data_IF_344745521061
#
_entry.id   IF_344745521061
#
_cell.length_a   1.000
_cell.length_b   1.000
_cell.length_c   1.000
_cell.angle_alpha   90.00
_cell.angle_beta   90.00
_cell.angle_gamma   90.00
#
_symmetry.space_group_name_H-M   'P 1'
#
loop_
_entity.id
_entity.type
_entity.pdbx_description
1 polymer ?
#
# COMPACT_ATOMS: atom_id res chain seq x y z
N UNK A 1 21.69 6.66 -11.70
CA UNK A 1 20.84 7.56 -12.33
C UNK A 1 19.70 7.79 -11.00
N UNK A 2 19.62 8.80 -10.60
CA UNK A 2 18.58 9.10 -9.67
C UNK A 2 17.67 8.71 -10.12
N UNK A 3 16.59 7.42 -9.41
CA UNK A 3 14.98 7.31 -9.60
C UNK A 3 14.77 8.66 -9.46
N UNK A 4 13.95 9.80 -10.58
CA UNK A 4 12.89 10.61 -10.15
C UNK A 4 12.11 10.47 -9.72
N UNK A 5 12.31 11.01 -8.77
CA UNK A 5 11.17 11.44 -7.74
C UNK A 5 9.66 10.97 -7.82
N UNK A 6 8.89 9.90 -8.12
CA UNK A 6 7.65 10.88 -8.12
C UNK A 6 7.16 11.75 -7.73
N UNK A 7 6.51 12.44 -8.61
CA UNK A 7 6.37 13.89 -7.71
C UNK A 7 5.42 13.65 -6.51
N UNK A 8 5.78 14.26 -5.55
CA UNK A 8 5.77 14.11 -3.71
C UNK A 8 4.44 14.98 -3.78
N UNK A 9 4.02 16.04 -4.82
CA UNK A 9 3.27 17.14 -4.78
C UNK A 9 1.39 16.61 -3.95
N UNK A 10 1.31 15.17 -3.90
CA UNK A 10 -0.01 14.41 -4.08
C UNK A 10 -0.08 13.47 -3.04
N UNK A 11 -0.11 13.50 -2.18
CA UNK A 11 -0.25 12.46 -0.57
C UNK A 11 -1.84 12.56 -0.36
N UNK A 12 -2.15 11.37 -0.19
CA UNK A 12 -4.01 10.91 0.26
C UNK A 12 -3.75 10.27 1.66
N UNK A 13 -4.28 10.93 2.40
CA UNK A 13 -4.33 10.51 4.20
C UNK A 13 -5.90 10.07 4.62
N UNK A 14 -5.44 9.21 5.52
CA UNK A 14 -6.84 8.61 5.93
C UNK A 14 -7.13 9.26 7.23
N UNK A 15 -8.37 9.87 7.58
CA UNK A 15 -8.39 10.64 9.20
C UNK A 15 -9.00 9.62 9.86
N UNK A 16 -7.89 9.20 11.00
CA UNK A 16 -8.23 8.46 12.07
C UNK A 16 -9.75 8.35 13.23
N UNK A 17 -9.94 9.38 13.04
CA UNK A 17 -11.58 9.65 13.36
C UNK A 17 -12.70 9.23 12.80
N UNK A 18 -12.97 9.47 11.64
CA UNK A 18 -13.75 9.40 11.10
C UNK A 18 -13.55 8.24 9.22
N UNK A 19 -12.28 7.95 9.16
CA UNK A 19 -12.20 6.84 8.11
C UNK A 19 -11.64 7.62 6.72
N UNK A 20 -12.48 9.22 6.52
CA UNK A 20 -12.18 9.73 5.43
C UNK A 20 -11.06 9.91 4.48
N UNK A 21 -11.04 9.18 3.25
CA UNK A 21 -9.96 9.29 2.37
C UNK A 21 -9.63 10.70 2.12
N UNK A 22 -8.21 11.41 2.53
CA UNK A 22 -8.28 13.10 1.90
C UNK A 22 -7.18 12.76 0.81
N UNK A 23 -8.11 13.12 -0.49
CA UNK A 23 -6.71 13.04 -1.58
C UNK A 23 -6.64 14.68 -1.78
N UNK A 24 -5.11 14.41 -1.73
CA UNK A 24 -4.82 15.65 -2.64
C UNK A 24 -4.89 16.74 -1.77
N UNK A 25 -3.68 17.31 -0.93
CA UNK A 25 -3.33 18.38 -0.78
C UNK A 25 -1.76 18.61 -0.88
N UNK A 26 -1.80 19.62 -2.02
CA UNK A 26 -0.19 19.99 -2.47
C UNK A 26 0.67 20.83 -0.73
N UNK A 27 2.00 20.16 -0.69
CA UNK A 27 2.65 20.84 0.47
C UNK A 27 3.32 21.83 -0.30
N UNK A 28 2.57 23.00 0.43
CA UNK A 28 3.58 24.39 -0.33
C UNK A 28 5.06 24.40 0.21
N UNK A 29 5.89 24.50 -1.32
CA UNK A 29 7.24 25.32 -1.09
C UNK A 29 7.28 26.16 -1.30
N UNK A 30 6.67 27.16 0.12
CA UNK A 30 7.03 28.77 0.05
C UNK A 30 6.50 29.23 1.53
N UNK A 31 7.37 30.39 1.64
CA UNK A 31 7.40 31.35 3.31
C UNK A 31 6.22 32.45 3.01
N UNK A 32 4.79 31.58 2.64
CA UNK A 32 3.74 32.60 2.56
C UNK A 32 3.17 32.27 3.45
N UNK A 33 2.13 32.95 4.63
CA UNK A 33 1.10 32.58 5.20
C UNK A 33 -0.04 32.61 4.71
N UNK A 34 -0.41 31.84 5.52
CA UNK A 34 -1.77 30.64 4.83
C UNK A 34 -3.15 30.89 5.17
N UNK A 35 -3.56 31.72 4.23
CA UNK A 35 -5.95 31.77 4.46
C UNK A 35 -6.33 31.11 3.93
N UNK A 36 -6.98 30.19 5.03
CA UNK A 36 -8.43 30.07 5.76
C UNK A 36 -8.97 28.32 4.41
N UNK A 37 -8.31 28.32 3.83
CA UNK A 37 -8.18 26.98 3.03
C UNK A 37 -7.06 25.86 3.49
N UNK A 38 -6.89 25.14 4.79
CA UNK A 38 -6.14 24.45 4.89
C UNK A 38 -4.76 24.13 4.07
N UNK A 39 -3.77 24.71 4.27
CA UNK A 39 -2.67 24.71 3.92
C UNK A 39 -1.47 24.41 5.35
N UNK A 40 -0.89 23.21 5.43
CA UNK A 40 0.07 23.38 6.67
C UNK A 40 1.12 23.90 6.84
N UNK A 41 0.66 24.94 7.72
CA UNK A 41 1.76 25.87 8.11
C UNK A 41 2.97 25.14 7.60
N UNK A 42 4.38 26.09 7.33
CA UNK A 42 5.31 25.92 6.89
C UNK A 42 6.63 25.03 7.61
N UNK A 43 5.74 24.04 8.71
CA UNK A 43 7.00 23.35 9.73
C UNK A 43 6.22 22.42 9.90
N UNK A 44 5.07 21.75 9.20
CA UNK A 44 4.64 20.23 9.23
C UNK A 44 5.44 19.68 7.88
N UNK A 45 6.65 19.33 7.53
CA UNK A 45 7.12 18.55 6.56
C UNK A 45 6.19 17.03 6.79
N UNK A 46 5.49 16.65 6.30
CA UNK A 46 4.80 15.08 6.27
C UNK A 46 5.80 14.03 6.78
N UNK A 47 6.09 13.42 7.02
CA UNK A 47 7.11 12.73 7.03
C UNK A 47 5.70 11.15 6.56
N UNK A 48 5.48 10.79 5.39
CA UNK A 48 4.83 9.36 5.28
C UNK A 48 5.01 8.31 5.99
N UNK A 49 4.85 7.66 6.84
CA UNK A 49 4.61 6.46 7.59
C UNK A 49 3.88 5.08 6.99
N UNK A 50 4.72 4.61 6.17
CA UNK A 50 4.06 3.37 5.61
C UNK A 50 3.38 2.65 6.41
N UNK A 51 1.82 2.07 6.67
CA UNK A 51 1.09 1.20 7.13
C UNK A 51 0.35 0.13 6.35
N UNK A 52 -0.23 -0.67 6.97
CA UNK A 52 -0.64 -2.30 6.35
C UNK A 52 -2.07 -2.01 6.85
N UNK A 53 -3.01 -1.91 5.73
CA UNK A 53 -4.06 -1.58 6.60
C UNK A 53 -4.99 -2.36 7.07
N UNK A 54 -5.43 -2.26 7.90
CA UNK A 54 -6.54 -3.57 9.21
C UNK A 54 -7.38 -4.26 8.41
N UNK A 55 -8.15 -3.67 6.84
CA UNK A 55 -9.05 -4.90 6.13
C UNK A 55 -8.05 -5.33 5.11
N UNK A 56 -8.08 -7.12 5.03
CA UNK A 56 -7.35 -7.75 4.90
C UNK A 56 -8.49 -7.22 2.89
N UNK A 57 -6.86 -7.09 1.85
CA UNK A 57 -7.87 -7.57 0.63
C UNK A 57 -8.11 -8.96 0.03
N UNK A 58 -7.77 -9.54 1.05
CA UNK A 58 -8.19 -10.98 0.00
C UNK A 58 -7.43 -12.03 1.20
N UNK A 59 -8.48 -13.03 1.68
CA UNK A 59 -7.85 -14.45 2.71
C UNK A 59 -8.18 -15.17 2.03
N UNK A 60 -7.30 -16.27 1.80
CA UNK A 60 -7.44 -17.27 0.93
C UNK A 60 -6.43 -19.30 1.33
N UNK A 61 -6.94 -20.17 1.56
CA UNK A 61 -5.88 -21.35 1.60
C UNK A 61 -5.60 -21.98 -0.03
N UNK A 62 -6.19 -21.19 -0.70
CA UNK A 62 -5.90 -21.57 -2.41
C UNK A 62 -4.19 -20.87 -2.77
N UNK A 63 -3.75 -19.88 -2.65
CA UNK A 63 -2.92 -18.86 -3.30
C UNK A 63 -1.48 -20.08 -2.88
N UNK A 64 -0.44 -19.83 -3.69
CA UNK A 64 0.56 -20.33 -3.96
C UNK A 64 1.83 -19.13 -4.22
N UNK A 65 3.00 -19.32 -3.82
CA UNK A 65 3.88 -18.88 -4.33
C UNK A 65 5.33 -19.09 -5.31
N UNK A 66 5.22 -18.48 -6.16
CA UNK A 66 6.79 -18.94 -7.13
C UNK A 66 8.02 -17.74 -6.75
N UNK A 67 9.26 -18.35 -6.83
CA UNK A 67 9.82 -18.18 -6.74
C UNK A 67 10.50 -17.06 -8.79
N UNK A 68 11.11 -16.19 -8.37
CA UNK A 68 11.86 -15.58 -9.52
C UNK A 68 12.72 -16.83 -10.55
N UNK A 69 12.36 -16.76 -11.96
CA UNK A 69 12.79 -18.00 -12.55
C UNK A 69 13.16 -17.13 -13.90
N UNK A 70 14.56 -17.14 -14.30
CA UNK A 70 15.11 -16.46 -15.58
C UNK A 70 14.40 -15.23 -15.19
N UNK A 71 13.94 -14.63 -16.12
CA UNK A 71 13.14 -13.65 -17.12
C UNK A 71 12.10 -13.39 -16.20
N UNK A 72 11.59 -14.37 -15.37
CA UNK A 72 10.08 -14.19 -15.22
C UNK A 72 10.10 -14.06 -13.59
N UNK A 73 9.30 -12.94 -13.46
CA UNK A 73 9.36 -12.55 -11.95
C UNK A 73 8.79 -13.12 -10.76
N UNK A 74 8.77 -13.16 -9.64
CA UNK A 74 8.45 -13.77 -8.19
C UNK A 74 6.70 -13.50 -8.89
N UNK A 75 5.91 -14.89 -8.28
CA UNK A 75 4.20 -14.63 -8.49
C UNK A 75 3.70 -15.16 -7.50
N UNK A 76 2.91 -14.19 -7.11
CA UNK A 76 1.35 -15.18 -6.29
C UNK A 76 0.57 -15.82 -7.20
N UNK A 77 -0.39 -16.82 -6.87
CA UNK A 77 -1.22 -17.66 -7.71
C UNK A 77 -2.00 -18.00 -7.06
N UNK A 78 -3.67 -17.62 -7.49
CA UNK A 78 -4.33 -18.22 -7.06
C UNK A 78 -5.73 -19.67 -7.75
N UNK A 79 -5.53 -20.15 -7.11
CA UNK A 79 -6.40 -21.39 -8.29
C UNK A 79 -7.85 -21.00 -8.27
N UNK A 80 -8.31 -20.48 -7.44
CA UNK A 80 -9.85 -19.90 -7.30
C UNK A 80 -9.89 -18.76 -8.32
N UNK A 81 -8.80 -17.95 -8.84
CA UNK A 81 -8.73 -17.27 -9.80
C UNK A 81 -9.24 -15.37 -9.34
N UNK A 82 -9.44 -15.61 -8.07
CA UNK A 82 -9.94 -14.89 -7.13
C UNK A 82 -9.24 -12.61 -7.42
N UNK A 83 -8.10 -13.09 -7.91
CA UNK A 83 -7.17 -11.78 -8.16
C UNK A 83 -7.89 -10.85 -8.97
N UNK A 84 -8.53 -11.48 -9.83
CA UNK A 84 -9.46 -10.78 -11.42
C UNK A 84 -10.49 -10.08 -10.59
N UNK A 85 -11.05 -10.49 -9.44
CA UNK A 85 -12.22 -9.89 -8.76
C UNK A 85 -12.33 -9.03 -7.53
N UNK A 86 -11.21 -9.23 -7.09
CA UNK A 86 -10.80 -8.41 -5.95
C UNK A 86 -9.47 -6.98 -6.84
N UNK A 87 -9.77 -5.38 -6.33
CA UNK A 87 -9.35 -4.53 -6.48
C UNK A 87 -7.95 -4.08 -6.08
N UNK A 88 -7.24 -5.14 -6.86
CA UNK A 88 -5.69 -5.10 -6.89
C UNK A 88 -5.26 -4.33 -8.44
N UNK A 89 -3.87 -3.44 -8.52
CA UNK A 89 -3.52 -2.73 -9.27
C UNK A 89 -2.31 -3.11 -9.59
N UNK A 90 -1.73 -2.40 -10.51
CA UNK A 90 -0.37 -2.34 -10.61
C UNK A 90 0.05 -1.79 -10.31
N UNK A 91 1.50 -1.99 -9.61
CA UNK A 91 2.37 -1.10 -9.36
C UNK A 91 1.96 -0.69 -7.44
N UNK A 92 0.84 -1.30 -7.05
CA UNK A 92 -0.03 -1.20 -5.92
C UNK A 92 1.52 -2.06 -4.36
N UNK A 93 1.66 -0.76 -3.39
CA UNK A 93 2.24 -1.90 -2.39
C UNK A 93 1.70 -2.65 -1.30
N UNK A 94 2.04 -3.95 -1.33
CA UNK A 94 1.09 -4.62 -0.45
C UNK A 94 1.82 -5.51 0.99
N UNK A 95 1.33 -6.32 1.62
CA UNK A 95 1.76 -6.98 2.46
C UNK A 95 0.97 -8.23 2.68
N UNK A 96 2.06 -9.29 3.10
CA UNK A 96 1.57 -10.72 2.99
C UNK A 96 1.95 -11.26 4.28
N UNK A 97 0.50 -11.82 4.98
CA UNK A 97 1.19 -12.65 6.25
C UNK A 97 0.49 -14.04 5.60
N UNK A 98 1.22 -15.56 6.11
CA UNK A 98 0.92 -16.72 5.91
C UNK A 98 0.70 -17.49 7.21
N UNK A 99 0.46 -18.96 7.00
CA UNK A 99 0.46 -19.59 8.45
C UNK A 99 2.06 -20.31 8.55
N UNK A 100 2.52 -20.53 7.46
CA UNK A 100 4.08 -20.58 7.52
C UNK A 100 4.83 -19.79 7.96
N UNK A 101 4.79 -18.88 7.25
CA UNK A 101 5.78 -17.47 7.81
C UNK A 101 7.03 -17.69 7.11
N UNK A 102 6.79 -18.02 5.89
CA UNK A 102 7.67 -18.65 4.88
C UNK A 102 8.05 -16.92 3.48
N UNK A 103 6.83 -16.34 3.32
CA UNK A 103 6.43 -15.41 2.31
C UNK A 103 6.55 -14.56 3.29
N UNK A 104 5.94 -14.01 4.40
CA UNK A 104 5.59 -12.75 4.93
C UNK A 104 6.65 -11.51 5.07
N UNK A 105 5.95 -10.99 4.22
CA UNK A 105 6.62 -9.14 4.18
C UNK A 105 5.67 -8.54 3.37
N UNK A 106 6.51 -7.37 3.30
CA UNK A 106 5.92 -6.16 1.92
C UNK A 106 6.58 -6.73 0.47
N UNK A 107 5.79 -6.26 -0.55
CA UNK A 107 6.04 -6.72 -1.94
C UNK A 107 5.37 -5.56 -3.03
N UNK A 108 5.72 -5.13 -3.82
CA UNK A 108 4.79 -4.34 -5.04
C UNK A 108 4.60 -5.07 -6.21
N UNK A 109 3.34 -5.18 -6.22
CA UNK A 109 3.00 -5.87 -7.74
C UNK A 109 3.53 -5.01 -8.98
N UNK A 110 4.18 -5.51 -9.43
CA UNK A 110 4.45 -5.03 -11.29
C UNK A 110 3.50 -4.10 -11.76
N UNK A 111 3.48 -3.07 -12.05
CA UNK A 111 3.06 -1.90 -13.45
C UNK A 111 1.84 -3.04 -13.79
N UNK A 112 2.51 -3.68 -14.89
CA UNK A 112 0.81 -4.98 -15.52
C UNK A 112 0.97 -5.94 -14.92
N UNK A 113 1.38 -6.25 -13.26
CA UNK A 113 1.24 -7.54 -12.88
C UNK A 113 -0.12 -8.28 -12.65
N UNK A 114 -1.22 -7.58 -12.48
CA UNK A 114 -2.43 -8.39 -12.26
C UNK A 114 -3.14 -9.14 -13.68
N UNK A 115 -3.48 -10.09 -13.28
CA UNK A 115 -4.55 -11.05 -13.87
C UNK A 115 -5.23 -11.74 -13.57
N UNK A 116 -6.48 -12.62 -13.54
CA UNK A 116 -7.35 -13.22 -13.35
C UNK A 116 -6.60 -13.60 -12.00
N UNK A 117 -5.84 -14.84 -12.30
CA UNK A 117 -5.26 -16.23 -11.15
C UNK A 117 -3.61 -15.29 -11.05
N UNK A 118 -3.18 -14.68 -11.30
CA UNK A 118 -2.14 -14.47 -10.87
C UNK A 118 -1.21 -12.65 -10.83
N UNK A 119 -0.96 -12.60 -9.75
CA UNK A 119 -0.08 -11.52 -9.15
C UNK A 119 1.36 -11.41 -9.37
N UNK A 120 1.89 -10.79 -10.69
CA UNK A 120 3.26 -10.51 -10.28
C UNK A 120 3.80 -9.92 -10.08
N UNK A 121 4.88 -10.02 -9.24
CA UNK A 121 5.85 -8.86 -8.29
C UNK A 121 6.46 -8.47 -8.82
N UNK A 122 6.96 -7.16 -8.60
CA UNK A 122 8.56 -5.95 -9.06
C UNK A 122 9.68 -6.93 -9.31
N UNK A 123 10.69 -6.45 -10.43
CA UNK A 123 11.77 -7.34 -10.29
C UNK A 123 12.92 -7.05 -9.12
N UNK A 124 12.41 -6.44 -8.14
CA UNK A 124 13.14 -6.33 -7.17
C UNK A 124 12.64 -6.77 -5.53
N UNK A 125 11.74 -7.35 -6.04
CA UNK A 125 10.99 -8.07 -5.27
C UNK A 125 11.25 -9.78 -5.40
N UNK A 126 11.59 -10.68 -3.90
CA UNK A 126 11.70 -11.84 -4.51
C UNK A 126 10.80 -12.82 -3.31
N UNK A 127 10.13 -14.02 -3.92
CA UNK A 127 9.14 -14.89 -2.92
C UNK A 127 10.44 -16.60 -2.92
N UNK A 128 10.14 -17.01 -1.98
CA UNK A 128 10.38 -18.86 -2.02
C UNK A 128 9.26 -19.56 -2.50
N UNK A 129 9.31 -20.60 -3.33
CA UNK A 129 8.48 -21.04 -4.40
C UNK A 129 7.68 -21.72 -3.03
N UNK A 130 6.57 -22.20 -2.60
CA UNK A 130 5.96 -22.42 -1.70
C UNK A 130 4.16 -22.59 -2.19
N UNK A 131 3.80 -24.09 -2.00
CA UNK A 131 2.24 -24.77 -2.75
C UNK A 131 1.43 -24.53 -1.82
N UNK A 132 0.14 -24.15 -2.20
CA UNK A 132 -1.15 -23.72 -1.22
C UNK A 132 -1.19 -24.24 -0.16
N UNK A 133 -0.94 -25.52 0.17
CA UNK A 133 -1.09 -26.82 1.25
C UNK A 133 0.29 -26.33 2.32
N UNK A 134 1.60 -25.64 1.41
CA UNK A 134 2.71 -25.42 2.54
C UNK A 134 2.01 -23.90 3.38
N UNK A 135 2.22 -22.94 2.26
CA UNK A 135 1.43 -21.62 2.49
C UNK A 135 0.19 -21.56 3.77
N UNK A 136 -0.77 -22.70 4.00
CA UNK A 136 -1.63 -22.48 4.42
C UNK A 136 -2.04 -21.32 4.21
N UNK A 137 -3.11 -20.96 5.61
CA UNK A 137 -4.10 -19.30 4.93
C UNK A 137 -3.05 -18.32 4.86
N UNK A 138 -3.20 -17.82 3.63
CA UNK A 138 -2.47 -16.67 3.37
C UNK A 138 -3.42 -15.25 3.22
N UNK A 139 -3.04 -14.40 3.90
CA UNK A 139 -3.75 -12.88 3.85
C UNK A 139 -3.32 -11.89 3.37
N UNK A 140 -3.42 -10.78 1.61
CA UNK A 140 -2.83 -10.11 1.79
C UNK A 140 -3.70 -9.17 2.44
N UNK A 141 -2.91 -7.63 2.06
CA UNK A 141 -3.19 -6.14 3.29
C UNK A 141 -3.10 -5.47 1.85
N UNK A 142 -2.97 -4.12 1.27
CA UNK A 142 -2.82 -3.23 0.58
C UNK A 142 -1.64 -2.06 2.20
N UNK A 143 -0.61 -1.74 1.79
CA UNK A 143 0.10 -1.06 2.04
C UNK A 143 -0.28 0.71 1.99
N UNK A 144 -0.51 1.55 2.69
CA UNK A 144 -1.22 2.58 1.96
C UNK A 144 0.02 3.55 3.05
N UNK A 145 0.62 4.72 2.27
CA UNK A 145 1.26 5.83 3.10
C UNK A 145 0.33 6.73 4.04
N UNK A 146 0.42 6.78 5.36
CA UNK A 146 -0.55 7.77 6.09
C UNK A 146 0.69 9.25 6.28
N UNK A 147 0.39 10.14 6.00
CA UNK A 147 1.62 11.37 6.73
C UNK A 147 0.94 11.44 8.44
N UNK A 148 2.78 11.18 8.96
CA UNK A 148 2.16 11.44 10.19
C UNK A 148 1.72 13.30 10.34
N UNK A 149 0.74 13.60 9.90
CA UNK A 149 0.28 14.63 9.92
C UNK A 149 -0.93 14.51 10.97
N UNK A 150 -0.59 15.16 12.61
CA UNK A 150 -1.10 15.23 13.16
C UNK A 150 -2.43 16.31 13.63
N UNK A 151 -3.05 16.78 12.45
CA UNK A 151 -3.77 18.13 12.77
C UNK A 151 -4.84 17.81 11.39
N UNK A 152 -6.25 17.82 11.99
CA UNK A 152 -7.49 18.73 11.22
C UNK A 152 -7.85 18.00 9.88
N UNK A 153 -8.97 16.46 10.33
CA UNK A 153 -9.84 16.19 9.56
C UNK A 153 -10.85 17.19 8.59
N UNK A 154 -11.16 17.64 7.42
CA UNK A 154 -12.06 18.49 6.36
C UNK A 154 -12.94 18.80 6.87
N UNK A 155 -13.39 16.98 6.65
CA UNK A 155 -14.85 16.02 7.02
C UNK A 155 -15.60 16.63 8.10
N UNK A 156 -14.45 15.60 9.05
CA UNK A 156 -15.27 15.87 10.30
C UNK A 156 -14.66 16.86 11.30
N UNK A 157 -13.80 17.79 10.83
CA UNK A 157 -13.32 18.96 11.75
C UNK A 157 -12.14 18.81 12.81
N UNK A 158 -12.44 17.43 13.35
CA UNK A 158 -11.41 16.73 13.69
C UNK A 158 -9.74 17.46 14.12
N UNK A 159 -9.35 18.41 14.62
CA UNK A 159 -8.32 18.76 14.79
C UNK A 159 -7.64 17.93 15.61
N UNK A 160 -6.65 17.00 15.68
CA UNK A 160 -6.91 15.53 16.75
C UNK A 160 -6.69 16.48 17.91
N UNK A 161 -7.50 16.13 18.97
CA UNK A 161 -7.81 16.15 19.94
C UNK A 161 -6.77 15.55 20.66
N UNK A 162 -5.74 16.00 21.75
CA UNK A 162 -4.50 15.79 22.48
C UNK A 162 -5.02 14.14 23.05
N UNK A 163 -3.68 13.18 22.95
CA UNK A 163 -3.07 12.99 24.05
C UNK A 163 -1.81 13.68 24.39
#
# INVERSE_FOLDING_TARGET
>A
MVDSVKNRDHYTYQCQVCGFENVKKRIPHSGVPVTKLGDYGSNATPTPQAYTETNAMMSSRTISFAAVSGSTPAKISDSRNQFGETHFKGGMPINITTESGVNDGNYTIAAMGVLIGDLSLSSTDSLTTETAAAAGLVTIYRRSYRPNVTTGCPLCGSLNSKN
#
